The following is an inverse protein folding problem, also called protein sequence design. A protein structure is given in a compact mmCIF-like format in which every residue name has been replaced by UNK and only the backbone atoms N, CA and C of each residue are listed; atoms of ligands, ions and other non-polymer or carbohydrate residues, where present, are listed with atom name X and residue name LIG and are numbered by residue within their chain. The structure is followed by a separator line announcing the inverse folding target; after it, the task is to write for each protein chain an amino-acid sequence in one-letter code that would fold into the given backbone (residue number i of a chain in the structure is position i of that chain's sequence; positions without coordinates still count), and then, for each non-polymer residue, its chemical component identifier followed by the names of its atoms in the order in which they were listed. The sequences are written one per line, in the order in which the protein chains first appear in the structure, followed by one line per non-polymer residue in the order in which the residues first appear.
data_IF_479074004015
#
_entry.id   IF_479074004015
#
_cell.length_a   1.000
_cell.length_b   1.000
_cell.length_c   1.000
_cell.angle_alpha   90.00
_cell.angle_beta   90.00
_cell.angle_gamma   90.00
#
_symmetry.space_group_name_H-M   'P 1'
#
loop_
_entity.id
_entity.type
_entity.pdbx_description
1 polymer ?
#
# COMPACT_ATOMS: atom_id res chain seq x y z
N UNK A 1 14.67 -13.19 -9.12
CA UNK A 1 13.44 -13.35 -7.33
C UNK A 1 14.15 -12.31 -6.37
N UNK A 2 13.30 -11.00 -6.47
CA UNK A 2 13.99 -10.42 -4.98
C UNK A 2 13.57 -11.18 -4.16
N UNK A 3 14.71 -11.91 -3.55
CA UNK A 3 14.76 -12.41 -1.99
C UNK A 3 14.69 -11.52 -0.62
N UNK A 4 14.12 -10.57 -1.06
CA UNK A 4 13.77 -9.19 0.03
C UNK A 4 12.41 -9.08 0.49
N UNK A 5 11.94 -9.84 1.58
CA UNK A 5 10.51 -9.63 2.00
C UNK A 5 9.95 -7.79 2.11
N UNK A 6 8.85 -7.76 1.40
CA UNK A 6 8.12 -6.51 1.20
C UNK A 6 8.23 -5.68 2.52
N UNK A 7 8.45 -4.69 2.66
CA UNK A 7 8.59 -3.58 4.00
C UNK A 7 8.77 -2.28 3.69
N UNK A 8 8.55 -1.17 4.85
CA UNK A 8 8.89 0.18 4.19
C UNK A 8 10.72 0.35 4.03
N UNK A 9 11.56 -0.66 4.50
CA UNK A 9 12.91 -1.05 4.53
C UNK A 9 13.19 -1.34 3.51
N UNK A 10 12.42 -2.24 2.54
CA UNK A 10 12.98 -2.62 1.28
C UNK A 10 12.27 -2.00 0.02
N UNK A 11 10.95 -0.79 0.62
CA UNK A 11 10.50 -0.39 -1.01
C UNK A 11 11.36 -0.13 -1.70
N UNK A 12 12.52 0.83 -1.37
CA UNK A 12 13.50 1.49 -2.75
C UNK A 12 14.37 0.30 -3.47
N UNK A 13 14.40 -0.84 -2.98
CA UNK A 13 14.83 -1.75 -4.31
C UNK A 13 14.11 -2.79 -4.79
N UNK A 14 12.54 -1.82 -5.28
CA UNK A 14 11.73 -2.79 -6.22
C UNK A 14 12.09 -2.58 -7.53
N UNK A 15 11.56 -3.34 -8.43
CA UNK A 15 11.48 -3.35 -9.53
C UNK A 15 10.80 -2.20 -10.24
N UNK A 16 11.28 -1.67 -10.69
CA UNK A 16 10.87 -0.28 -11.37
C UNK A 16 9.03 -0.07 -12.22
N UNK A 17 8.82 -1.81 -12.40
CA UNK A 17 7.61 -1.65 -12.89
C UNK A 17 6.66 -1.63 -11.90
N UNK A 18 7.25 -2.04 -10.76
CA UNK A 18 6.41 -2.15 -9.55
C UNK A 18 5.84 -0.64 -9.00
N UNK A 19 4.12 -0.28 -9.23
CA UNK A 19 3.72 0.56 -8.57
C UNK A 19 4.03 0.92 -6.89
N UNK A 20 4.39 2.01 -6.88
CA UNK A 20 4.16 2.31 -5.18
C UNK A 20 3.46 3.69 -5.20
N UNK A 21 3.01 3.79 -3.76
CA UNK A 21 2.20 5.11 -3.22
C UNK A 21 3.07 6.45 -3.58
N UNK A 22 2.31 7.03 -4.28
CA UNK A 22 2.85 8.72 -4.48
C UNK A 22 2.84 9.45 -3.52
N UNK A 23 2.16 9.26 -2.24
CA UNK A 23 2.12 10.30 -1.23
C UNK A 23 3.15 9.77 -0.53
N UNK A 24 3.14 11.00 0.37
CA UNK A 24 4.25 10.75 1.79
C UNK A 24 2.98 9.98 2.54
N UNK A 25 3.85 8.61 3.31
CA UNK A 25 3.06 8.03 3.90
C UNK A 25 2.94 8.53 5.86
N UNK A 26 4.01 8.93 5.58
CA UNK A 26 4.00 9.61 6.80
C UNK A 26 2.90 10.87 7.66
N UNK A 27 2.57 11.37 6.46
CA UNK A 27 1.17 12.08 6.54
C UNK A 27 0.30 12.05 6.20
N UNK A 28 -0.11 10.66 6.43
CA UNK A 28 -1.72 9.80 6.45
C UNK A 28 -2.33 10.07 7.46
N UNK A 29 -3.29 10.07 8.47
CA UNK A 29 -3.76 9.88 9.37
C UNK A 29 -4.87 9.24 9.02
N UNK A 30 -5.45 8.08 10.30
CA UNK A 30 -6.70 7.41 10.15
C UNK A 30 -8.02 8.32 10.34
N UNK A 31 -8.49 8.00 9.01
CA UNK A 31 -9.71 8.79 8.78
C UNK A 31 -11.07 7.51 8.37
N UNK A 32 -10.90 6.42 8.29
CA UNK A 32 -11.71 5.31 7.71
C UNK A 32 -11.62 4.39 9.15
N UNK A 33 -12.78 3.56 9.66
CA UNK A 33 -12.61 2.36 10.22
C UNK A 33 -12.91 1.63 9.47
N UNK A 34 -12.81 0.29 9.08
CA UNK A 34 -13.02 -0.97 8.42
C UNK A 34 -12.89 -2.39 9.28
N UNK A 35 -14.18 -2.60 9.36
CA UNK A 35 -14.69 -3.57 9.76
C UNK A 35 -14.19 -5.07 9.26
N UNK A 36 -13.64 -6.04 9.31
CA UNK A 36 -13.57 -6.96 8.36
C UNK A 36 -12.21 -7.22 7.03
N UNK A 37 -10.88 -7.10 7.37
CA UNK A 37 -9.93 -6.71 6.86
C UNK A 37 -10.04 -8.10 5.42
N UNK A 38 -10.69 -8.16 4.79
CA UNK A 38 -11.02 -9.05 3.58
C UNK A 38 -9.74 -8.62 2.13
N UNK A 39 -9.95 -9.80 1.22
CA UNK A 39 -9.69 -10.29 -0.03
C UNK A 39 -10.11 -8.70 -0.52
N UNK A 40 -11.27 -8.69 -0.63
CA UNK A 40 -11.98 -7.28 -1.39
C UNK A 40 -11.84 -6.63 -1.00
N UNK A 41 -11.93 -5.97 0.48
CA UNK A 41 -11.38 -4.98 1.62
C UNK A 41 -10.73 -4.59 0.75
N UNK A 42 -9.55 -5.09 0.48
CA UNK A 42 -8.06 -4.82 -0.19
C UNK A 42 -8.20 -4.16 -2.01
N UNK A 43 -8.43 -4.98 -2.62
CA UNK A 43 -8.39 -4.72 -3.44
C UNK A 43 -9.76 -4.36 -4.34
N UNK A 44 -10.60 -3.44 -3.08
CA UNK A 44 -11.56 -2.70 -3.81
C UNK A 44 -11.35 -1.42 -2.84
N UNK A 45 -11.81 -1.09 -2.07
CA UNK A 45 -11.96 -0.09 -0.92
C UNK A 45 -10.59 0.50 -0.68
N UNK A 46 -9.70 -0.20 -0.54
CA UNK A 46 -8.23 0.51 0.60
C UNK A 46 -7.63 0.70 -1.63
N UNK A 47 -7.82 -0.02 -2.49
CA UNK A 47 -7.00 0.37 -3.76
C UNK A 47 -7.92 1.86 -4.21
N UNK A 48 -9.11 1.82 -4.45
CA UNK A 48 -9.47 3.28 -4.24
C UNK A 48 -9.14 4.76 -3.67
N UNK A 49 -8.86 4.07 -2.22
CA UNK A 49 -8.02 5.04 -1.21
C UNK A 49 -6.67 5.26 -1.46
N UNK A 50 -6.01 4.21 -1.86
CA UNK A 50 -4.42 4.70 -2.32
C UNK A 50 -4.55 5.30 -3.62
N UNK A 51 -5.61 5.38 -4.43
CA UNK A 51 -5.18 6.12 -5.31
C UNK A 51 -5.32 7.17 -5.48
N UNK A 52 -6.11 8.04 -4.27
CA UNK A 52 -6.16 9.62 -4.60
C UNK A 52 -5.26 10.48 -3.63
#
# INVERSE_FOLDING_TARGET
MTDRRLSNSTRQALPASVAVPGYDRNRVVPGIVHLGVGAFHRAHQAAYVDDC
#
